data_IF_819205645947
#
_entry.id   IF_819205645947
#
_cell.length_a   1.000
_cell.length_b   1.000
_cell.length_c   1.000
_cell.angle_alpha   90.00
_cell.angle_beta   90.00
_cell.angle_gamma   90.00
#
_symmetry.space_group_name_H-M   'P 1'
#
loop_
_entity.id
_entity.type
_entity.pdbx_description
1 polymer ?
#
# COMPACT_ATOMS: atom_id res chain seq x y z
N UNK A 1 18.48 6.48 16.46
CA UNK A 1 19.61 5.17 16.46
C UNK A 1 19.33 5.14 14.82
N UNK A 2 18.32 4.78 14.21
CA UNK A 2 18.25 4.88 12.80
C UNK A 2 19.22 5.86 11.94
N UNK A 3 19.16 6.86 12.03
CA UNK A 3 19.64 8.51 11.75
C UNK A 3 20.77 7.79 11.67
N UNK A 4 22.15 7.09 12.52
CA UNK A 4 23.10 6.84 12.01
C UNK A 4 23.51 5.62 11.06
N UNK A 5 22.25 4.76 11.20
CA UNK A 5 22.45 3.42 10.23
C UNK A 5 22.34 4.24 9.11
N UNK A 6 21.36 4.72 8.36
CA UNK A 6 20.78 5.10 7.86
C UNK A 6 21.67 5.44 6.40
N UNK A 7 22.42 6.50 6.93
CA UNK A 7 23.77 6.90 5.96
C UNK A 7 24.46 5.84 5.36
N UNK A 8 24.89 4.76 6.33
CA UNK A 8 25.59 3.19 5.81
C UNK A 8 24.52 2.96 4.61
N UNK A 9 23.17 2.48 4.85
CA UNK A 9 22.41 1.80 4.19
C UNK A 9 22.16 2.47 2.59
N UNK A 10 22.66 3.54 2.74
CA UNK A 10 22.18 4.64 1.41
C UNK A 10 23.37 4.46 0.69
N UNK A 11 24.75 3.92 0.81
CA UNK A 11 26.01 3.77 0.00
C UNK A 11 25.75 2.42 -0.59
N UNK A 12 24.73 1.79 -0.13
CA UNK A 12 24.56 0.44 -1.33
C UNK A 12 23.64 0.48 -2.16
N UNK A 13 23.29 -0.43 -3.14
CA UNK A 13 22.39 0.00 -4.15
C UNK A 13 21.09 -0.63 -3.39
N UNK A 14 20.21 0.35 -3.63
CA UNK A 14 18.88 0.25 -3.32
C UNK A 14 17.99 -1.01 -2.76
N UNK A 15 18.13 -2.26 -3.66
CA UNK A 15 17.18 -3.05 -3.67
C UNK A 15 17.73 -4.06 -2.76
N UNK A 16 19.25 -4.41 -2.84
CA UNK A 16 20.05 -4.92 -1.95
C UNK A 16 20.12 -4.34 -0.33
N UNK A 17 19.67 -3.02 -0.41
CA UNK A 17 19.53 -2.40 1.31
C UNK A 17 18.50 -2.95 1.67
N UNK A 18 17.34 -2.86 0.73
CA UNK A 18 15.80 -3.11 0.94
C UNK A 18 16.02 -4.62 1.68
N UNK A 19 16.64 -5.92 1.05
CA UNK A 19 16.45 -7.04 1.18
C UNK A 19 17.19 -7.43 2.83
N UNK A 20 18.30 -7.10 2.79
CA UNK A 20 19.51 -6.79 3.91
C UNK A 20 18.20 -6.25 5.00
N UNK A 21 17.99 -5.05 5.20
CA UNK A 21 17.29 -4.71 6.17
C UNK A 21 15.79 -5.69 6.28
N UNK A 22 15.34 -6.14 5.29
CA UNK A 22 13.87 -6.98 5.81
C UNK A 22 14.47 -8.11 6.67
N UNK A 23 15.65 -9.21 6.21
CA UNK A 23 16.59 -9.75 6.95
C UNK A 23 16.79 -9.90 7.77
N UNK A 24 17.43 -8.64 8.14
CA UNK A 24 17.90 -8.09 9.59
C UNK A 24 16.81 -8.30 10.76
N UNK A 25 15.38 -6.76 10.25
CA UNK A 25 14.50 -6.85 10.98
C UNK A 25 13.48 -8.27 11.19
N UNK A 26 13.65 -9.27 10.47
CA UNK A 26 13.22 -10.81 10.48
C UNK A 26 14.15 -11.64 11.48
N UNK A 27 15.37 -11.82 11.17
CA UNK A 27 16.05 -11.79 12.28
C UNK A 27 16.23 -11.31 13.75
N UNK A 28 16.33 -9.83 14.10
CA UNK A 28 15.93 -9.92 15.15
C UNK A 28 14.40 -9.75 15.67
N UNK A 29 13.74 -9.66 14.95
CA UNK A 29 12.41 -10.35 15.19
C UNK A 29 12.06 -11.32 16.26
N UNK A 30 13.07 -12.56 15.30
CA UNK A 30 12.94 -14.12 15.70
C UNK A 30 13.94 -13.93 17.12
N UNK A 31 14.90 -13.35 17.40
CA UNK A 31 16.03 -13.40 18.62
C UNK A 31 15.33 -12.43 19.76
N UNK A 32 14.04 -11.69 19.64
CA UNK A 32 13.27 -10.89 20.55
C UNK A 32 14.21 -9.16 20.95
N UNK A 33 14.54 -9.31 19.90
CA UNK A 33 15.42 -7.98 20.04
C UNK A 33 14.52 -6.71 19.88
N UNK A 34 13.54 -6.68 18.87
CA UNK A 34 12.29 -5.82 18.60
C UNK A 34 12.04 -4.98 20.03
N UNK A 35 11.75 -3.62 19.95
CA UNK A 35 11.07 -2.87 20.77
C UNK A 35 9.77 -3.55 20.95
N UNK A 36 8.64 -3.68 21.81
CA UNK A 36 7.89 -3.44 21.89
C UNK A 36 7.14 -2.44 22.02
N UNK A 37 6.64 -1.69 21.05
CA UNK A 37 5.72 -0.45 21.19
C UNK A 37 4.57 -0.73 21.08
N UNK A 38 4.00 -0.06 22.20
CA UNK A 38 2.58 -0.14 22.17
C UNK A 38 1.68 0.29 21.07
N UNK A 39 0.69 -0.20 20.72
CA UNK A 39 0.30 0.15 19.29
C UNK A 39 -1.28 0.61 19.37
N UNK A 40 -1.74 0.59 20.83
CA UNK A 40 -3.16 0.84 21.55
C UNK A 40 -2.96 2.23 21.60
N UNK A 41 -2.78 2.77 20.98
CA UNK A 41 -2.66 4.45 21.34
C UNK A 41 -4.05 5.44 21.01
N UNK A 42 -5.04 4.97 20.25
CA UNK A 42 -5.98 5.58 19.13
C UNK A 42 -6.50 4.96 18.65
N UNK A 43 -7.38 4.11 18.98
CA UNK A 43 -8.45 2.95 18.73
C UNK A 43 -9.40 3.59 17.51
N UNK A 44 -9.53 2.97 16.03
CA UNK A 44 -10.09 4.12 15.31
C UNK A 44 -11.01 3.05 13.98
N UNK A 45 -12.24 3.23 14.03
CA UNK A 45 -12.78 2.38 13.12
C UNK A 45 -12.48 2.78 11.63
N UNK A 46 -11.89 1.36 10.96
CA UNK A 46 -11.85 1.65 9.23
C UNK A 46 -12.75 0.17 8.32
N UNK A 47 -13.17 0.77 7.70
CA UNK A 47 -14.06 -0.55 7.14
C UNK A 47 -15.07 -1.49 7.89
N UNK A 48 -15.03 -0.96 9.14
CA UNK A 48 -15.84 -1.78 10.10
C UNK A 48 -15.10 -2.91 11.40
N UNK A 49 -13.56 -2.32 10.85
CA UNK A 49 -12.39 -3.08 11.92
C UNK A 49 -12.18 -2.13 12.66
N UNK A 50 -11.94 -2.58 14.05
CA UNK A 50 -11.31 -1.82 14.91
C UNK A 50 -9.72 -1.94 14.65
N UNK A 51 -8.87 -0.77 14.35
CA UNK A 51 -7.56 -0.32 14.17
C UNK A 51 -6.94 -0.27 15.63
N UNK A 52 -6.01 -0.57 16.45
CA UNK A 52 -5.84 0.09 17.65
C UNK A 52 -4.69 1.27 17.34
N UNK A 53 -4.25 1.80 16.26
CA UNK A 53 -4.60 3.30 15.80
C UNK A 53 -4.31 3.45 14.64
N UNK A 54 -4.70 4.36 13.76
CA UNK A 54 -4.86 5.06 12.57
C UNK A 54 -3.58 4.71 11.18
N UNK A 55 -2.40 4.83 11.84
CA UNK A 55 -0.77 4.38 10.97
C UNK A 55 -0.73 3.21 10.73
N UNK A 56 -0.71 3.05 9.30
CA UNK A 56 -0.45 1.58 8.80
C UNK A 56 0.69 1.31 8.09
N UNK A 57 1.37 0.55 7.97
CA UNK A 57 2.19 -0.09 6.76
C UNK A 57 1.70 -0.48 5.74
N UNK A 58 2.02 0.67 4.24
CA UNK A 58 1.92 0.60 2.81
C UNK A 58 2.41 -0.87 2.52
N UNK A 59 1.71 -1.52 1.19
CA UNK A 59 2.13 -2.60 0.71
C UNK A 59 3.60 -2.54 -0.11
N UNK A 60 3.96 -3.15 -0.29
CA UNK A 60 5.09 -3.37 -1.23
C UNK A 60 6.74 -3.03 -0.37
N UNK A 61 6.71 -2.85 0.74
CA UNK A 61 7.54 -3.27 1.75
C UNK A 61 8.04 -4.74 1.72
N UNK A 62 6.68 -5.29 2.48
CA UNK A 62 6.74 -6.61 2.60
C UNK A 62 6.06 -7.05 1.62
N UNK A 63 6.70 -7.55 0.50
CA UNK A 63 5.98 -8.63 -0.55
C UNK A 63 5.61 -9.77 -0.63
N UNK A 64 5.98 -10.44 0.17
CA UNK A 64 5.59 -12.30 0.39
C UNK A 64 5.30 -12.57 1.88
N UNK A 65 4.56 -11.15 2.57
CA UNK A 65 4.53 -11.77 3.92
C UNK A 65 5.16 -11.94 5.00
N UNK A 66 6.48 -11.88 4.86
CA UNK A 66 7.96 -12.47 5.57
C UNK A 66 8.37 -12.15 6.72
N UNK A 67 8.10 -10.51 6.85
CA UNK A 67 8.46 -9.47 7.83
C UNK A 67 7.47 -9.15 8.68
N UNK A 68 5.85 -9.85 8.79
CA UNK A 68 4.27 -9.16 9.12
C UNK A 68 4.70 -8.96 10.44
N UNK A 69 5.57 -10.12 11.55
CA UNK A 69 5.34 -9.74 12.72
C UNK A 69 6.78 -8.73 13.29
N UNK A 70 7.62 -8.98 12.55
CA UNK A 70 8.98 -7.83 13.01
C UNK A 70 8.06 -6.06 12.36
N UNK A 71 7.35 -5.89 10.82
CA UNK A 71 6.95 -5.03 11.45
C UNK A 71 5.74 -4.17 12.04
N UNK A 72 5.31 -5.20 12.54
CA UNK A 72 4.23 -5.07 13.68
C UNK A 72 4.32 -4.81 15.24
N UNK A 73 5.52 -5.33 14.96
CA UNK A 73 6.63 -4.73 17.04
C UNK A 73 6.83 -3.07 16.32
N UNK A 74 7.07 -2.61 15.19
CA UNK A 74 7.40 -1.46 15.15
C UNK A 74 6.07 -0.82 15.50
N UNK A 75 4.78 -0.92 15.96
CA UNK A 75 4.15 0.05 16.53
C UNK A 75 2.80 0.51 15.61
N UNK A 76 2.80 -0.10 14.41
CA UNK A 76 1.69 0.00 13.25
C UNK A 76 0.26 -0.60 14.00
N UNK A 77 -0.84 0.11 13.42
CA UNK A 77 -1.61 0.15 13.88
C UNK A 77 -2.97 -0.88 12.45
N UNK A 78 -2.18 -1.14 11.78
CA UNK A 78 -2.64 -2.49 10.78
C UNK A 78 -1.22 -2.61 9.78
N UNK A 79 -1.14 -3.22 8.67
CA UNK A 79 -0.15 -3.70 8.16
C UNK A 79 -0.51 -4.68 7.07
N UNK A 80 0.02 -3.77 5.81
CA UNK A 80 -0.46 -3.80 4.33
C UNK A 80 0.54 -4.77 3.98
N UNK A 81 0.76 -6.22 3.28
CA UNK A 81 1.53 -6.83 2.70
C UNK A 81 1.20 -7.06 1.10
N UNK A 82 2.35 -7.45 0.22
CA UNK A 82 2.27 -7.30 -1.07
C UNK A 82 2.59 -6.05 -1.46
N UNK A 83 2.28 -6.07 -3.12
CA UNK A 83 1.40 -6.63 -3.88
C UNK A 83 1.95 -7.85 -4.43
N UNK A 84 0.43 -9.08 -4.24
CA UNK A 84 0.94 -10.64 -4.46
C UNK A 84 0.07 -10.80 -5.64
N UNK A 85 0.74 -11.68 -6.90
CA UNK A 85 -0.21 -12.11 -8.11
C UNK A 85 -0.21 -13.48 -7.58
N UNK A 86 -1.54 -14.19 -8.80
CA UNK A 86 -2.15 -15.71 -8.31
C UNK A 86 -0.24 -16.60 -8.45
N UNK A 87 0.47 -16.01 -9.37
CA UNK A 87 2.02 -17.04 -10.12
C UNK A 87 2.86 -16.05 -9.21
N UNK A 88 4.13 -16.68 -9.09
CA UNK A 88 4.97 -16.05 -8.95
C UNK A 88 5.63 -15.50 -10.17
N UNK A 89 6.15 -13.93 -9.88
CA UNK A 89 6.84 -13.42 -11.04
C UNK A 89 8.36 -12.47 -10.55
N UNK A 90 9.38 -12.41 -11.33
CA UNK A 90 10.55 -11.63 -11.00
C UNK A 90 10.22 -10.41 -11.12
N UNK A 91 9.66 -9.50 -11.57
CA UNK A 91 9.00 -8.48 -11.98
C UNK A 91 9.94 -8.06 -13.08
N UNK A 92 10.08 -6.51 -12.88
CA UNK A 92 10.61 -6.04 -14.01
C UNK A 92 12.15 -6.16 -13.59
N UNK A 93 13.44 -6.09 -15.00
CA UNK A 93 14.71 -6.39 -15.08
C UNK A 93 15.19 -5.07 -14.40
N UNK A 94 16.20 -5.59 -13.24
CA UNK A 94 17.09 -4.75 -12.74
C UNK A 94 18.29 -3.80 -13.32
N UNK A 95 18.78 -2.88 -13.09
CA UNK A 95 18.13 -1.83 -11.33
C UNK A 95 16.81 -1.45 -12.38
N UNK A 96 16.29 -1.14 -10.75
CA UNK A 96 14.50 -1.14 -10.69
C UNK A 96 13.88 -0.20 -9.67
N UNK A 97 15.09 0.55 -8.56
CA UNK A 97 15.06 0.70 -7.53
C UNK A 97 15.65 2.24 -7.52
N UNK A 98 15.61 2.98 -7.16
CA UNK A 98 16.64 4.66 -7.14
C UNK A 98 15.91 5.23 -5.71
N UNK A 99 16.97 5.69 -5.07
CA UNK A 99 16.80 6.64 -4.27
C UNK A 99 16.79 8.09 -4.59
N UNK A 100 16.83 9.03 -3.99
CA UNK A 100 16.66 10.70 -4.56
C UNK A 100 16.55 10.73 -3.13
N UNK A 101 17.81 11.11 -2.94
CA UNK A 101 18.36 11.50 -1.32
C UNK A 101 17.87 12.85 -1.08
N UNK A 102 18.32 14.06 -1.73
CA UNK A 102 17.72 15.90 -2.22
C UNK A 102 16.72 15.90 -2.01
N UNK A 103 15.85 14.39 -2.62
CA UNK A 103 14.39 15.64 -2.68
C UNK A 103 13.13 14.34 -1.80
N UNK A 104 13.94 13.69 -0.83
CA UNK A 104 13.79 12.24 -0.07
C UNK A 104 12.67 11.48 -0.98
N UNK A 105 13.49 11.49 -2.35
CA UNK A 105 11.97 10.30 -3.09
C UNK A 105 12.57 9.05 -3.47
N UNK A 106 11.86 8.20 -4.08
CA UNK A 106 11.79 6.82 -4.53
C UNK A 106 11.79 7.13 -5.62
N UNK A 107 12.36 6.40 -6.72
CA UNK A 107 11.61 5.78 -8.02
C UNK A 107 12.02 4.48 -8.22
N UNK A 108 10.62 3.47 -8.89
CA UNK A 108 10.68 2.40 -8.90
C UNK A 108 10.12 1.60 -9.74
N UNK A 109 10.18 0.84 -10.44
CA UNK A 109 9.49 -0.07 -11.71
C UNK A 109 9.58 -1.33 -11.27
N UNK A 110 9.41 -1.72 -9.96
CA UNK A 110 9.49 -3.35 -9.32
C UNK A 110 8.62 -4.18 -10.37
N UNK A 111 7.57 -3.89 -10.87
CA UNK A 111 6.52 -4.54 -11.59
C UNK A 111 6.12 -5.93 -10.95
N UNK A 112 5.58 -5.34 -9.88
CA UNK A 112 5.42 -6.61 -8.66
C UNK A 112 5.93 -8.21 -8.67
N UNK A 113 7.25 -7.55 -8.21
CA UNK A 113 7.96 -8.92 -7.83
C UNK A 113 7.60 -9.69 -7.06
N UNK A 114 6.82 -10.85 -6.94
CA UNK A 114 6.80 -11.62 -5.46
C UNK A 114 6.74 -13.35 -5.68
N UNK A 115 6.42 -14.20 -5.07
CA UNK A 115 6.32 -15.41 -4.49
C UNK A 115 5.49 -16.16 -5.15
N UNK A 116 4.35 -15.17 -5.45
CA UNK A 116 3.02 -15.74 -5.53
C UNK A 116 2.42 -16.15 -4.54
N UNK A 117 0.85 -16.01 -4.53
CA UNK A 117 0.20 -16.31 -3.68
C UNK A 117 -0.34 -17.16 -2.39
N UNK A 118 -0.20 -18.63 -3.12
CA UNK A 118 0.49 -19.69 -2.23
C UNK A 118 1.72 -19.58 -1.65
N UNK A 119 2.85 -18.69 -1.77
CA UNK A 119 3.89 -18.44 -0.91
C UNK A 119 3.36 -17.79 0.34
N UNK A 120 2.56 -16.36 -0.21
CA UNK A 120 2.21 -15.47 1.29
C UNK A 120 1.64 -16.11 2.20
N UNK A 121 0.36 -17.14 1.53
CA UNK A 121 -0.69 -17.71 2.46
C UNK A 121 0.74 -18.60 3.23
N UNK A 122 1.46 -18.94 3.14
CA UNK A 122 2.20 -20.05 3.87
C UNK A 122 2.86 -18.66 4.99
N UNK A 123 2.97 -17.67 4.44
CA UNK A 123 4.35 -17.05 5.08
C UNK A 123 3.13 -16.07 6.53
N UNK A 124 2.25 -16.01 6.27
CA UNK A 124 1.20 -15.63 7.05
C UNK A 124 0.75 -16.36 7.93
N UNK A 125 0.23 -17.93 7.84
CA UNK A 125 0.36 -18.70 8.59
C UNK A 125 1.16 -19.24 9.14
N UNK A 126 2.87 -19.31 9.16
CA UNK A 126 4.14 -19.02 10.10
C UNK A 126 3.91 -17.70 10.77
N UNK A 127 3.49 -16.64 10.31
CA UNK A 127 3.29 -16.02 11.14
C UNK A 127 2.34 -15.77 12.61
N UNK A 128 2.80 -15.34 13.96
CA UNK A 128 2.66 -15.08 15.20
C UNK A 128 1.49 -13.60 15.33
N UNK A 129 1.78 -12.99 14.49
CA UNK A 129 0.27 -11.70 14.14
C UNK A 129 -0.92 -11.57 14.46
N UNK A 130 -1.85 -11.24 15.24
CA UNK A 130 -2.95 -11.23 15.26
C UNK A 130 -3.84 -10.04 14.96
N UNK A 131 -3.35 -9.04 15.05
CA UNK A 131 -3.71 -7.84 14.00
C UNK A 131 -4.76 -7.82 12.92
N UNK A 132 -4.51 -6.57 12.32
CA UNK A 132 -5.22 -5.88 11.65
C UNK A 132 -3.85 -6.23 10.16
N UNK A 133 -4.48 -7.29 9.28
CA UNK A 133 -3.38 -7.99 8.07
C UNK A 133 -4.35 -6.93 6.79
N UNK A 134 -3.97 -6.38 6.48
CA UNK A 134 -4.19 -6.05 4.72
C UNK A 134 -3.07 -7.08 3.85
N UNK A 135 -4.08 -7.44 2.74
CA UNK A 135 -3.21 -8.26 1.46
C UNK A 135 -3.91 -7.69 0.28
N UNK A 136 -2.92 -6.90 -0.63
CA UNK A 136 -2.84 -6.16 -1.56
C UNK A 136 -2.55 -7.04 -2.85
N UNK A 137 -3.54 -7.19 -3.50
CA UNK A 137 -3.52 -7.84 -4.56
C UNK A 137 -3.35 -7.74 -6.35
N UNK A 138 -2.84 -8.25 -6.83
CA UNK A 138 -2.63 -7.63 -8.37
C UNK A 138 -2.89 -8.77 -9.65
N UNK A 139 -2.33 -8.16 -10.60
CA UNK A 139 -2.31 -8.98 -11.78
C UNK A 139 -1.22 -9.27 -12.04
N UNK A 140 -0.86 -10.60 -12.58
CA UNK A 140 0.58 -11.07 -13.32
C UNK A 140 0.89 -10.30 -14.41
N UNK A 141 1.83 -9.96 -14.62
CA UNK A 141 2.57 -9.10 -16.23
C UNK A 141 2.18 -9.89 -16.98
N UNK A 142 1.82 -11.31 -17.42
CA UNK A 142 1.40 -12.15 -18.70
C UNK A 142 0.12 -12.25 -18.71
N UNK A 143 -0.63 -12.21 -18.46
CA UNK A 143 -1.96 -12.12 -18.16
C UNK A 143 -1.97 -10.87 -18.95
N UNK A 144 -2.92 -11.24 -20.06
CA UNK A 144 -3.47 -9.85 -20.90
C UNK A 144 -4.60 -8.82 -19.48
N UNK A 145 -4.69 -7.62 -20.56
CA UNK A 145 -5.57 -6.64 -19.68
C UNK A 145 -7.02 -7.17 -19.45
N UNK A 146 -7.46 -7.55 -20.49
CA UNK A 146 -8.97 -8.10 -20.56
C UNK A 146 -9.57 -9.56 -19.98
N UNK A 147 -8.20 -10.18 -19.37
CA UNK A 147 -8.43 -11.49 -18.13
C UNK A 147 -7.53 -10.48 -16.79
N UNK A 148 -7.47 -9.68 -16.55
CA UNK A 148 -7.39 -9.33 -15.69
C UNK A 148 -7.86 -9.88 -14.18
N UNK A 149 -9.58 -9.55 -14.52
CA UNK A 149 -10.17 -9.60 -13.62
C UNK A 149 -9.76 -11.22 -12.98
N UNK A 150 -10.03 -12.15 -13.69
CA UNK A 150 -9.06 -13.52 -13.59
C UNK A 150 -8.35 -13.74 -11.97
N UNK A 151 -7.05 -13.24 -12.28
CA UNK A 151 -6.04 -13.31 -11.78
C UNK A 151 -6.81 -12.23 -10.18
N UNK A 152 -7.14 -11.35 -10.06
CA UNK A 152 -7.66 -10.85 -9.03
C UNK A 152 -8.88 -11.40 -8.41
N UNK A 153 -9.77 -12.01 -8.96
CA UNK A 153 -10.60 -13.26 -8.73
C UNK A 153 -10.02 -14.16 -7.71
N UNK A 154 -8.75 -14.82 -8.18
CA UNK A 154 -8.32 -15.68 -7.49
C UNK A 154 -7.28 -15.63 -6.52
N UNK A 155 -6.68 -14.49 -6.29
CA UNK A 155 -5.91 -14.01 -5.13
C UNK A 155 -6.98 -13.83 -4.52
N UNK A 156 -8.02 -13.18 -4.71
CA UNK A 156 -9.12 -12.89 -3.44
C UNK A 156 -9.80 -13.75 -2.71
N UNK A 157 -10.18 -15.29 -3.80
CA UNK A 157 -10.67 -16.18 -3.14
C UNK A 157 -9.40 -16.67 -2.02
N UNK A 158 -8.26 -16.83 -2.31
CA UNK A 158 -7.29 -17.26 -1.76
C UNK A 158 -6.84 -17.16 -0.40
N UNK A 159 -6.55 -15.86 -0.64
CA UNK A 159 -7.04 -14.72 0.66
C UNK A 159 -7.32 -14.69 1.42
N UNK A 160 -9.15 -14.39 0.77
CA UNK A 160 -10.19 -14.13 1.96
C UNK A 160 -10.08 -14.58 3.22
N UNK A 161 -9.73 -15.89 3.47
CA UNK A 161 -9.43 -16.45 5.20
C UNK A 161 -8.72 -15.76 5.77
N UNK A 162 -7.56 -15.44 5.31
CA UNK A 162 -6.01 -15.21 5.79
C UNK A 162 -6.45 -13.44 6.12
N UNK A 163 -7.01 -12.55 5.50
CA UNK A 163 -7.01 -11.32 5.68
C UNK A 163 -7.97 -10.42 6.81
N UNK A 164 -7.82 -9.60 7.00
CA UNK A 164 -8.25 -8.70 7.68
C UNK A 164 -9.37 -7.71 6.88
N UNK A 165 -8.58 -7.16 5.60
CA UNK A 165 -9.21 -6.77 4.38
C UNK A 165 -7.95 -6.85 3.00
N UNK A 166 -8.82 -6.32 2.16
CA UNK A 166 -8.27 -6.94 1.19
C UNK A 166 -7.74 -5.63 -0.28
N UNK A 167 -6.41 -5.07 -0.73
CA UNK A 167 -6.59 -4.38 -1.40
C UNK A 167 -6.36 -5.06 -2.86
N UNK A 168 -7.34 -4.14 -3.79
CA UNK A 168 -7.55 -4.32 -5.15
C UNK A 168 -6.59 -3.41 -5.60
N UNK A 169 -5.29 -3.59 -6.09
CA UNK A 169 -4.40 -2.84 -6.85
C UNK A 169 -4.49 -2.22 -8.09
N UNK A 170 -5.11 -1.71 -8.86
CA UNK A 170 -5.45 -1.07 -10.25
C UNK A 170 -4.44 -0.05 -10.69
N UNK A 171 -3.16 0.38 -9.69
CA UNK A 171 -2.81 1.72 -9.76
C UNK A 171 -1.62 2.13 -9.91
N UNK A 172 -0.37 0.88 -10.08
CA UNK A 172 0.92 0.46 -10.81
C UNK A 172 1.35 1.60 -11.96
N UNK A 173 2.08 1.73 -12.17
CA UNK A 173 2.50 2.28 -13.76
C UNK A 173 3.27 1.67 -13.94
N UNK A 174 4.00 0.25 -13.36
CA UNK A 174 5.29 -0.58 -13.69
C UNK A 174 4.52 -1.88 -14.29
N UNK A 175 3.09 -2.11 -14.55
CA UNK A 175 2.63 -3.00 -15.23
C UNK A 175 2.04 -2.57 -15.96
N UNK A 176 1.88 -3.31 -17.31
CA UNK A 176 1.31 -3.11 -18.64
C UNK A 176 0.04 -2.90 -18.67
N UNK A 177 -0.57 -1.28 -19.33
CA UNK A 177 -1.87 -0.52 -19.23
C UNK A 177 -2.32 -0.98 -17.91
N UNK A 178 -2.29 -1.62 -16.69
CA UNK A 178 -2.61 -1.82 -15.59
C UNK A 178 -3.69 -0.18 -15.06
N UNK A 179 -3.66 0.62 -15.39
CA UNK A 179 -3.76 1.90 -14.67
C UNK A 179 -5.25 2.06 -16.19
N UNK A 180 -5.53 1.56 -16.70
CA UNK A 180 -6.93 1.56 -17.85
C UNK A 180 -7.67 0.90 -16.91
N UNK A 181 -7.71 -0.22 -16.08
CA UNK A 181 -8.51 -0.37 -15.23
C UNK A 181 -9.19 0.91 -14.05
N UNK A 182 -8.74 2.08 -14.27
CA UNK A 182 -9.27 3.12 -13.40
C UNK A 182 -10.53 3.48 -14.64
N UNK A 183 -10.81 3.36 -15.49
CA UNK A 183 -11.67 3.74 -16.18
C UNK A 183 -12.48 3.23 -16.05
N UNK A 184 -14.21 4.23 -16.35
CA UNK A 184 -15.23 4.10 -15.80
C UNK A 184 -15.86 2.49 -16.09
N UNK A 185 -16.28 2.33 -17.20
CA UNK A 185 -17.00 0.52 -17.60
C UNK A 185 -15.78 -0.65 -17.10
N UNK A 186 -14.42 -0.30 -17.49
CA UNK A 186 -13.38 -1.32 -17.02
C UNK A 186 -13.65 -1.43 -14.87
N UNK A 187 -13.21 -0.72 -14.82
CA UNK A 187 -13.34 -0.56 -13.67
C UNK A 187 -15.15 -0.94 -12.34
N UNK A 188 -15.95 -0.76 -13.05
CA UNK A 188 -17.09 -1.33 -12.70
C UNK A 188 -17.11 -2.90 -13.23
N UNK A 189 -16.74 -3.13 -14.23
CA UNK A 189 -16.83 -4.40 -14.59
C UNK A 189 -15.98 -5.41 -13.37
N UNK A 190 -15.14 -4.91 -13.05
CA UNK A 190 -13.78 -5.64 -11.95
C UNK A 190 -14.29 -5.47 -10.50
N UNK A 191 -14.72 -4.54 -10.05
CA UNK A 191 -15.37 -4.16 -9.10
C UNK A 191 -16.71 -5.37 -8.66
N UNK A 192 -17.48 -5.21 -9.29
CA UNK A 192 -18.68 -5.73 -9.82
C UNK A 192 -18.50 -7.56 -9.47
N UNK A 193 -17.18 -7.34 -10.08
CA UNK A 193 -16.83 -9.14 -10.21
C UNK A 193 -16.39 -9.80 -8.71
N UNK A 194 -15.84 -9.00 -8.07
CA UNK A 194 -14.87 -8.76 -6.61
C UNK A 194 -15.97 -8.66 -5.86
N UNK A 195 -17.06 -7.62 -5.96
CA UNK A 195 -17.74 -7.50 -4.89
C UNK A 195 -18.95 -8.71 -5.23
N UNK A 196 -19.52 -9.33 -6.22
CA UNK A 196 -19.89 -10.64 -6.55
C UNK A 196 -19.51 -12.08 -5.71
N UNK A 197 -17.64 -11.85 -6.43
CA UNK A 197 -17.07 -12.71 -5.37
C UNK A 197 -17.00 -12.88 -3.93
N UNK A 198 -16.66 -11.32 -3.22
CA UNK A 198 -16.95 -11.43 -1.81
C UNK A 198 -18.08 -11.81 -1.04
N UNK A 199 -19.70 -11.61 -1.59
CA UNK A 199 -20.81 -11.98 -1.12
C UNK A 199 -20.64 -13.77 -1.13
N UNK A 200 -20.19 -13.92 -1.61
CA UNK A 200 -20.05 -15.75 -2.23
C UNK A 200 -19.28 -15.78 -1.26
N UNK A 201 -17.80 -15.91 -0.85
CA UNK A 201 -17.10 -16.09 0.12
C UNK A 201 -17.42 -15.54 1.47
N UNK A 202 -18.01 -14.48 1.59
CA UNK A 202 -18.33 -13.85 3.22
C UNK A 202 -19.24 -15.14 3.65
N UNK A 203 -20.45 -15.43 2.72
CA UNK A 203 -21.33 -16.74 3.13
C UNK A 203 -20.57 -18.06 3.37
N UNK A 204 -19.87 -18.93 2.24
CA UNK A 204 -18.71 -19.28 2.43
C UNK A 204 -18.18 -19.94 3.82
N UNK A 205 -17.25 -18.65 4.17
CA UNK A 205 -16.41 -18.69 5.47
C UNK A 205 -17.73 -18.18 6.61
N UNK A 206 -18.58 -17.70 6.83
CA UNK A 206 -19.83 -17.14 8.05
C UNK A 206 -18.57 -15.76 8.50
N UNK A 207 -17.66 -15.28 7.43
CA UNK A 207 -16.93 -13.83 7.27
C UNK A 207 -16.97 -13.13 6.86
N UNK A 208 -17.27 -11.61 6.92
CA UNK A 208 -16.83 -10.49 6.13
C UNK A 208 -15.87 -9.80 6.34
N UNK A 209 -14.84 -9.92 4.84
CA UNK A 209 -13.26 -9.24 4.61
C UNK A 209 -13.68 -8.02 3.32
N UNK A 210 -13.75 -6.50 4.07
CA UNK A 210 -13.91 -5.85 3.37
C UNK A 210 -12.94 -5.54 2.25
N UNK A 211 -12.89 -5.29 0.77
CA UNK A 211 -12.35 -4.64 -0.23
C UNK A 211 -12.43 -2.98 -0.11
N UNK A 212 -10.84 -2.90 -0.33
CA UNK A 212 -10.40 -1.25 -0.67
C UNK A 212 -10.04 -1.44 -2.01
N UNK A 213 -9.97 -0.18 -2.75
CA UNK A 213 -9.50 -0.22 -4.01
C UNK A 213 -8.08 0.85 -4.14
N UNK A 214 -7.29 0.66 -4.51
CA UNK A 214 -6.06 1.51 -4.86
C UNK A 214 -5.67 2.29 -5.78
N UNK A 215 -6.09 3.91 -5.93
CA UNK A 215 -5.84 4.30 -7.33
C UNK A 215 -4.59 5.06 -7.09
N UNK A 216 -4.39 5.76 -8.66
CA UNK A 216 -3.17 6.41 -8.91
C UNK A 216 -3.21 7.70 -8.29
N UNK A 217 -1.97 8.52 -7.95
CA UNK A 217 -2.12 10.38 -8.18
C UNK A 217 -2.73 10.64 -9.08
N UNK A 218 -2.10 10.30 -10.51
CA UNK A 218 -1.96 10.67 -11.44
C UNK A 218 -3.65 11.05 -12.56
N UNK A 219 -4.38 11.30 -11.97
CA UNK A 219 -5.70 11.69 -12.48
C UNK A 219 -6.09 13.12 -12.41
N UNK A 220 -7.32 13.07 -13.15
CA UNK A 220 -7.53 14.04 -13.63
C UNK A 220 -9.14 14.46 -12.75
N UNK A 221 -9.79 15.50 -12.61
CA UNK A 221 -11.01 15.53 -11.96
C UNK A 221 -12.47 14.78 -12.32
N UNK A 222 -12.27 14.89 -13.78
CA UNK A 222 -13.26 13.93 -14.35
C UNK A 222 -13.03 12.17 -14.28
N UNK A 223 -11.58 11.97 -14.08
CA UNK A 223 -11.65 10.28 -13.64
C UNK A 223 -11.67 10.56 -12.32
N UNK A 224 -11.14 10.98 -11.45
CA UNK A 224 -11.76 11.30 -10.10
C UNK A 224 -13.10 11.25 -9.73
N UNK A 225 -14.19 12.06 -10.20
CA UNK A 225 -15.51 11.57 -10.42
C UNK A 225 -15.73 10.00 -10.89
N UNK A 226 -15.83 9.75 -12.15
CA UNK A 226 -16.10 8.37 -12.58
C UNK A 226 -15.63 7.40 -11.61
N UNK A 227 -14.46 7.35 -10.93
CA UNK A 227 -13.87 6.26 -9.56
C UNK A 227 -15.18 7.29 -8.44
N UNK A 228 -14.83 8.24 -7.61
CA UNK A 228 -16.23 8.47 -6.98
C UNK A 228 -17.65 7.75 -7.38
N UNK A 229 -18.31 7.59 -8.32
CA UNK A 229 -19.14 6.97 -8.84
C UNK A 229 -19.19 5.95 -8.81
N UNK A 230 -18.29 4.88 -9.31
CA UNK A 230 -18.27 3.65 -9.69
C UNK A 230 -18.19 3.02 -7.76
N UNK A 231 -17.25 3.45 -7.03
CA UNK A 231 -17.07 2.89 -5.86
C UNK A 231 -18.56 2.95 -4.74
N UNK A 232 -19.05 3.77 -5.22
CA UNK A 232 -20.18 3.94 -4.20
C UNK A 232 -21.17 3.20 -5.17
N UNK A 233 -21.39 3.03 -6.27
CA UNK A 233 -22.45 2.36 -6.94
C UNK A 233 -22.06 0.72 -6.61
N UNK A 234 -20.82 -0.16 -6.66
CA UNK A 234 -20.55 -1.12 -6.19
C UNK A 234 -20.76 -1.74 -4.64
N UNK A 235 -20.74 -0.60 -3.74
CA UNK A 235 -20.25 -0.49 -2.83
C UNK A 235 -19.15 -1.03 -2.32
N UNK A 236 -18.06 -0.17 -3.04
CA UNK A 236 -16.77 -0.73 -1.74
C UNK A 236 -16.92 -0.56 -0.48
N UNK A 237 -16.07 -1.00 -0.30
CA UNK A 237 -15.42 -0.93 1.49
C UNK A 237 -14.37 -0.05 2.03
N UNK A 238 -13.51 0.82 0.79
CA UNK A 238 -12.74 1.22 1.49
C UNK A 238 -11.98 1.88 -0.41
N UNK A 239 -11.25 3.21 -0.23
CA UNK A 239 -9.99 3.61 -1.57
C UNK A 239 -8.77 3.66 -0.41
N UNK A 240 -7.91 3.64 -0.97
CA UNK A 240 -6.05 4.09 -0.80
C UNK A 240 -6.07 4.59 -1.80
N UNK A 241 -5.53 6.34 -1.06
CA UNK A 241 -5.54 7.37 -2.06
C UNK A 241 -3.52 7.72 -1.14
N UNK A 242 -2.64 7.42 -2.36
CA UNK A 242 -2.39 7.31 -3.45
C UNK A 242 -1.42 6.11 -3.81
N UNK A 243 -1.49 5.51 -4.94
CA UNK A 243 0.04 4.80 -5.10
C UNK A 243 1.22 6.23 -5.75
N UNK A 244 1.95 5.60 -6.21
CA UNK A 244 3.25 6.54 -6.94
C UNK A 244 2.67 7.43 -8.01
N UNK A 245 3.36 8.53 -8.43
CA UNK A 245 3.43 9.25 -9.19
C UNK A 245 4.39 8.93 -10.51
N UNK A 246 3.53 9.05 -12.05
CA UNK A 246 4.47 9.11 -12.98
C UNK A 246 5.07 10.61 -13.23
N UNK A 247 4.70 11.57 -12.63
CA UNK A 247 5.02 12.69 -12.59
C UNK A 247 6.32 12.94 -12.29
N UNK A 248 7.56 13.63 -12.51
CA UNK A 248 9.13 14.02 -11.80
C UNK A 248 9.30 15.33 -11.91
N UNK A 249 8.21 16.06 -12.74
CA UNK A 249 8.58 17.74 -12.76
C UNK A 249 9.20 18.33 -11.16
N UNK A 250 9.07 17.57 -9.66
CA UNK A 250 9.44 18.15 -9.36
C UNK A 250 10.95 17.82 -8.61
N UNK A 251 11.44 16.84 -9.54
CA UNK A 251 12.93 16.25 -9.65
C UNK A 251 13.81 17.72 -10.13
N UNK A 252 13.14 18.41 -10.84
CA UNK A 252 13.51 19.52 -12.18
C UNK A 252 15.26 18.89 -13.12
N UNK A 253 16.05 19.56 -12.64
CA UNK A 253 17.25 19.10 -13.13
C UNK A 253 17.85 17.73 -13.14
N UNK A 254 17.02 16.91 -12.19
CA UNK A 254 18.11 15.88 -11.35
C UNK A 254 18.35 15.23 -12.01
N UNK A 255 19.68 13.88 -12.03
CA UNK A 255 20.09 12.74 -13.14
C UNK A 255 18.94 12.11 -13.66
N UNK A 256 18.25 11.67 -12.46
CA UNK A 256 16.87 10.34 -12.44
C UNK A 256 15.82 10.91 -12.92
N UNK A 257 15.46 12.08 -12.91
CA UNK A 257 14.25 12.94 -13.78
C UNK A 257 14.02 11.89 -14.50
N UNK A 258 14.42 11.65 -15.56
CA UNK A 258 14.26 10.92 -16.92
C UNK A 258 14.27 9.33 -16.54
N UNK A 259 14.18 8.91 -15.40
CA UNK A 259 14.15 7.58 -15.17
C UNK A 259 12.97 6.98 -15.46
N UNK A 260 12.61 5.49 -15.44
CA UNK A 260 11.11 5.44 -15.72
C UNK A 260 11.04 4.37 -14.01
N UNK A 261 9.85 4.88 -13.83
CA UNK A 261 8.64 3.79 -12.96
C UNK A 261 8.41 5.30 -11.76
N UNK A 262 7.15 4.91 -11.00
CA UNK A 262 7.00 5.77 -10.40
C UNK A 262 7.81 5.97 -9.01
N UNK A 263 7.42 7.67 -8.59
CA UNK A 263 7.74 8.45 -7.86
C UNK A 263 7.17 8.47 -6.86
N UNK A 264 7.83 8.36 -5.71
CA UNK A 264 6.84 7.68 -3.89
C UNK A 264 8.01 9.09 -3.43
N UNK A 265 7.42 9.01 -2.10
CA UNK A 265 8.44 10.31 -0.96
C UNK A 265 7.87 11.52 -0.92
N UNK A 266 8.54 12.14 -0.50
CA UNK A 266 8.11 13.88 -0.36
C UNK A 266 7.84 14.45 -1.64
N UNK A 267 7.92 13.98 -2.82
CA UNK A 267 7.65 14.54 -3.95
C UNK A 267 6.39 14.26 -4.78
N UNK A 268 5.63 13.08 -4.26
CA UNK A 268 4.17 12.75 -4.42
C UNK A 268 3.25 13.40 -3.35
N UNK A 269 3.52 13.79 -2.41
CA UNK A 269 2.65 14.72 -1.58
C UNK A 269 1.85 15.71 -1.87
N UNK A 270 2.31 16.96 -2.34
CA UNK A 270 1.10 17.50 -2.89
C UNK A 270 -0.18 16.79 -4.13
N UNK A 271 0.64 16.12 -5.08
CA UNK A 271 -0.43 15.19 -6.26
C UNK A 271 -1.28 14.50 -4.72
N UNK A 272 -0.83 13.85 -4.53
CA UNK A 272 -1.51 12.60 -3.21
C UNK A 272 -2.92 13.44 -2.24
N UNK A 273 -2.30 14.45 -1.74
CA UNK A 273 -3.17 15.28 -0.98
C UNK A 273 -3.88 16.00 -1.95
N UNK A 274 -3.62 16.49 -3.04
CA UNK A 274 -5.17 16.80 -4.22
C UNK A 274 -5.88 15.69 -4.29
N UNK A 275 -5.59 15.02 -4.66
CA UNK A 275 -6.51 13.79 -4.97
C UNK A 275 -7.44 13.10 -3.84
N UNK A 276 -6.64 12.73 -2.79
CA UNK A 276 -7.63 12.57 -1.35
C UNK A 276 -8.80 13.58 -1.18
N UNK A 277 -8.44 14.98 -1.24
CA UNK A 277 -9.26 16.12 -0.67
C UNK A 277 -10.39 15.77 -1.79
N UNK A 278 -10.06 16.41 -3.33
CA UNK A 278 -11.04 15.88 -4.18
C UNK A 278 -12.07 14.98 -3.83
N UNK A 279 -11.46 13.39 -4.05
CA UNK A 279 -11.87 12.37 -3.72
C UNK A 279 -13.05 12.62 -2.10
N UNK A 280 -12.77 13.06 -1.04
CA UNK A 280 -13.19 13.30 0.25
C UNK A 280 -14.65 14.36 -0.09
N UNK A 281 -14.34 15.14 -1.11
CA UNK A 281 -15.34 15.89 -1.05
C UNK A 281 -16.59 15.29 -2.55
N UNK A 282 -16.30 13.89 -2.60
CA UNK A 282 -17.26 13.57 -3.85
C UNK A 282 -17.50 12.22 -3.04
N UNK A 283 -17.35 11.47 -2.55
CA UNK A 283 -17.66 10.55 -1.97
C UNK A 283 -18.44 10.90 -0.64
N UNK A 284 -19.30 9.84 0.09
CA UNK A 284 -20.12 9.84 1.07
C UNK A 284 -19.06 9.53 2.41
N UNK A 285 -19.03 9.99 3.34
CA UNK A 285 -17.99 9.96 4.95
C UNK A 285 -18.31 8.78 5.33
N UNK A 286 -19.17 7.74 4.85
CA UNK A 286 -19.50 6.29 5.15
C UNK A 286 -18.24 5.38 4.26
N UNK A 287 -17.82 6.10 3.56
CA UNK A 287 -16.68 5.28 2.69
C UNK A 287 -14.81 5.78 2.53
N UNK A 288 -14.47 4.80 3.57
CA UNK A 288 -13.95 5.60 4.49
C UNK A 288 -11.89 5.60 3.10
N UNK A 289 -11.39 6.52 3.46
CA UNK A 289 -10.17 6.70 2.54
C UNK A 289 -9.01 6.60 3.06
N UNK A 290 -8.15 5.67 2.87
CA UNK A 290 -6.22 5.56 3.60
C UNK A 290 -5.71 6.31 2.40
N UNK A 291 -5.14 7.62 3.37
CA UNK A 291 -4.46 8.23 2.63
C UNK A 291 -2.96 8.09 2.62
N UNK A 292 -2.40 7.69 1.59
CA UNK A 292 -0.48 7.37 1.59
C UNK A 292 0.16 8.39 0.30
N UNK A 293 0.75 8.25 0.44
CA UNK A 293 2.03 8.71 -0.36
C UNK A 293 2.67 10.55 0.45
N UNK A 294 3.96 10.37 0.73
CA UNK A 294 4.32 11.93 1.07
C UNK A 294 4.29 12.04 2.46
N UNK A 295 3.94 11.31 2.99
CA UNK A 295 4.06 11.37 5.15
C UNK A 295 5.28 11.08 5.21
N UNK A 296 6.22 11.87 5.58
CA UNK A 296 7.76 11.98 5.92
C UNK A 296 7.48 12.91 7.55
N UNK A 297 6.72 13.21 7.98
CA UNK A 297 6.48 13.85 9.28
C UNK A 297 5.19 13.25 9.72
N UNK A 298 4.98 13.60 11.12
CA UNK A 298 3.79 13.45 11.50
C UNK A 298 2.27 14.53 11.39
N UNK A 299 3.25 16.28 10.87
CA UNK A 299 2.43 17.21 10.73
C UNK A 299 2.12 16.60 9.11
N UNK A 300 2.47 15.57 8.67
CA UNK A 300 2.01 15.06 7.22
C UNK A 300 0.91 13.99 6.75
N UNK A 301 1.00 13.36 8.37
CA UNK A 301 -0.30 12.65 8.26
C UNK A 301 -1.87 13.14 8.95
N UNK A 302 -1.25 14.29 9.95
CA UNK A 302 -2.40 14.80 10.20
C UNK A 302 -2.42 15.94 9.03
N UNK A 303 -2.43 16.47 8.40
CA UNK A 303 -2.95 16.71 7.03
C UNK A 303 -3.31 15.99 6.14
N UNK A 304 -3.56 14.64 6.13
CA UNK A 304 -3.97 13.73 5.58
C UNK A 304 -5.22 13.56 5.99
N UNK A 305 -5.39 13.02 7.33
CA UNK A 305 -6.98 13.31 8.26
C UNK A 305 -7.30 14.55 7.91
N UNK A 306 -6.88 15.65 8.04
CA UNK A 306 -8.07 16.61 8.00
C UNK A 306 -8.39 17.11 6.40
N UNK A 307 -7.48 16.22 5.47
CA UNK A 307 -8.19 16.51 4.22
C UNK A 307 -9.39 15.14 3.95
N UNK A 308 -9.62 14.52 4.86
CA UNK A 308 -10.65 13.45 4.98
C UNK A 308 -10.22 12.11 5.04
N UNK A 309 -8.98 11.33 5.00
CA UNK A 309 -8.60 10.22 5.18
C UNK A 309 -9.35 9.89 6.77
N UNK A 310 -9.56 8.79 6.88
CA UNK A 310 -10.34 7.80 7.92
C UNK A 310 -9.06 7.43 8.55
N UNK A 311 -8.04 6.64 8.16
CA UNK A 311 -6.15 6.27 8.55
C UNK A 311 -5.17 7.02 7.08
N UNK A 312 -3.95 6.58 7.64
CA UNK A 312 -2.90 6.76 7.12
C UNK A 312 -1.97 5.65 6.72
N UNK A 313 -1.04 5.50 5.54
CA UNK A 313 -0.21 4.36 5.42
C UNK A 313 1.45 4.95 4.81
N UNK A 314 2.24 4.54 5.48
CA UNK A 314 3.61 4.92 5.39
C UNK A 314 4.42 3.91 4.45
N UNK A 315 5.44 4.39 3.97
CA UNK A 315 5.96 3.74 2.86
C UNK A 315 8.00 4.26 2.81
N UNK A 316 7.86 5.05 1.63
CA UNK A 316 9.01 5.86 2.09
C UNK A 316 9.92 6.75 3.03
N UNK A 317 8.67 7.35 4.34
CA UNK A 317 8.90 8.11 5.16
C UNK A 317 9.63 6.73 6.03
N UNK A 318 9.56 5.74 6.08
CA UNK A 318 9.74 4.79 7.03
C UNK A 318 11.15 4.24 6.72
N UNK A 319 11.58 4.98 5.23
CA UNK A 319 12.59 4.45 4.80
C UNK A 319 13.74 5.30 4.76
N UNK A 320 13.70 6.61 4.98
CA UNK A 320 14.34 7.79 5.04
C UNK A 320 14.20 8.34 6.83
N UNK A 321 13.21 8.06 7.62
CA UNK A 321 12.83 8.68 8.62
C UNK A 321 12.84 7.21 9.47
N UNK A 322 13.20 6.20 9.67
CA UNK A 322 13.07 5.14 10.27
C UNK A 322 11.65 5.05 11.24
N UNK A 323 11.80 3.92 12.54
CA UNK A 323 10.71 3.88 13.10
C UNK A 323 9.80 4.63 14.19
N UNK A 324 11.17 5.94 14.11
CA UNK A 324 10.56 7.16 14.51
C UNK A 324 9.19 7.77 13.76
N UNK A 325 9.06 7.99 12.74
CA UNK A 325 7.89 8.55 12.23
C UNK A 325 7.10 8.11 12.84
N UNK A 326 7.05 6.65 13.21
CA UNK A 326 5.07 6.22 13.06
C UNK A 326 4.87 6.93 14.42
N UNK A 327 6.11 7.06 15.73
CA UNK A 327 5.74 7.68 16.92
C UNK A 327 5.38 8.99 16.85
N UNK A 328 5.92 9.99 15.76
CA UNK A 328 5.96 11.08 15.25
C UNK A 328 4.40 11.77 14.57
N UNK A 329 3.82 10.36 13.50
CA UNK A 329 2.54 10.49 13.44
C UNK A 329 1.29 10.29 14.23
N UNK A 330 1.83 9.17 14.83
CA UNK A 330 0.90 8.71 16.18
C UNK A 330 0.76 9.99 17.39
N UNK A 331 1.59 10.74 17.38
CA UNK A 331 1.58 12.00 18.63
C UNK A 331 0.90 13.42 17.88
N UNK A 332 1.15 13.07 16.45
CA UNK A 332 0.34 14.06 15.60
C UNK A 332 -1.27 13.91 15.27
N UNK A 333 -1.42 12.79 15.79
CA UNK A 333 -2.93 12.10 15.49
C UNK A 333 -3.97 12.04 16.88
N UNK A 334 -3.22 12.35 17.63
CA UNK A 334 -4.36 12.53 19.42
C UNK A 334 -5.05 13.54 19.10
#
# INVERSE_FOLDING_TARGET
MYSLVRPILFRFDAEKAHHFTLNSLRTAEKLGLLPKVDSHTRPTELMGLQLPNPVGLAAGLDKNGECIDAFAALGFGFVEIGTVTPKPQPGNPQPRLFRVPEHQGIINRMGFNNHGIDAMIRNIENSRFKGILGINIGKNAVTPIENAADDYLICLEKAYAHASYITVNISSPNTKNLRALQGGDELSALLEALKNKQAQLAAAHGKYVPLAVKIAPDLDEAQIDDIAHVVKSVEMDGIIATNTTIDKSSLGSHPLASEQGGLSGLPVREKSNQVLKLLAERIDSKLPIIGVGGIMSGADAAEKIRLGASAVQVYSGLIYRGPELIKECLAALK
#
